data_IF_195145229917
#
_entry.id   IF_195145229917
#
_cell.length_a   1.000
_cell.length_b   1.000
_cell.length_c   1.000
_cell.angle_alpha   90.00
_cell.angle_beta   90.00
_cell.angle_gamma   90.00
#
_symmetry.space_group_name_H-M   'P 1'
#
loop_
_entity.id
_entity.type
_entity.pdbx_description
1 polymer ?
#
# COMPACT_ATOMS: atom_id res chain seq x y z
N UNK A 1 6.49 32.99 3.79
CA UNK A 1 5.36 31.81 3.42
C UNK A 1 4.40 32.89 2.81
N UNK A 2 4.14 32.50 1.74
CA UNK A 2 2.30 31.89 1.52
C UNK A 2 1.76 31.32 1.55
N UNK A 3 0.24 31.65 2.22
CA UNK A 3 -0.63 31.52 2.31
C UNK A 3 -1.76 30.31 1.28
N UNK A 4 -1.33 29.30 1.50
CA UNK A 4 -2.47 28.81 0.42
C UNK A 4 -2.67 27.60 1.09
N UNK A 5 -4.25 27.26 0.11
CA UNK A 5 -5.68 26.48 0.73
C UNK A 5 -4.98 24.89 0.96
N UNK A 6 -3.88 24.35 0.12
CA UNK A 6 -3.83 23.43 0.29
C UNK A 6 -2.21 23.30 0.31
N UNK A 7 -1.39 22.80 1.37
CA UNK A 7 0.11 23.35 1.45
C UNK A 7 0.88 22.28 0.96
N UNK A 8 0.41 21.42 -0.55
CA UNK A 8 1.09 20.19 -1.17
C UNK A 8 2.33 20.28 -1.41
N UNK A 9 2.35 21.20 -2.23
CA UNK A 9 4.10 21.78 -2.88
C UNK A 9 4.84 22.63 -1.90
N UNK A 10 5.78 21.97 -0.90
CA UNK A 10 6.31 22.80 0.02
C UNK A 10 7.64 22.38 0.51
N UNK A 11 8.04 21.30 -0.40
CA UNK A 11 9.56 20.36 -0.31
C UNK A 11 10.47 21.28 -1.35
N UNK A 12 11.14 21.84 -0.97
CA UNK A 12 12.35 22.75 -1.56
C UNK A 12 13.50 21.50 -2.48
N UNK A 13 13.35 20.92 -1.43
CA UNK A 13 14.32 19.57 -2.13
C UNK A 13 13.78 18.87 -3.04
N UNK A 14 12.25 18.42 -3.31
CA UNK A 14 11.79 18.15 -4.26
C UNK A 14 11.42 18.76 -5.63
N UNK A 15 11.62 20.24 -5.66
CA UNK A 15 10.72 21.24 -6.14
C UNK A 15 10.86 20.74 -7.93
N UNK A 16 12.13 20.59 -8.56
CA UNK A 16 11.81 19.97 -9.78
C UNK A 16 10.71 18.25 -9.91
N UNK A 17 10.45 17.30 -9.00
CA UNK A 17 9.80 17.08 -9.23
C UNK A 17 8.26 16.81 -8.71
N UNK A 18 8.04 17.64 -8.39
CA UNK A 18 6.64 18.38 -8.03
C UNK A 18 6.18 19.47 -9.59
N UNK A 19 7.40 19.86 -9.85
CA UNK A 19 7.04 21.11 -11.04
C UNK A 19 6.65 19.98 -11.97
N UNK A 20 7.72 18.96 -12.47
CA UNK A 20 7.37 17.63 -13.58
C UNK A 20 5.96 17.18 -13.50
N UNK A 21 5.03 16.83 -12.42
CA UNK A 21 3.87 16.73 -12.30
C UNK A 21 2.82 17.87 -12.11
N UNK A 22 3.14 19.30 -12.35
CA UNK A 22 2.28 20.25 -11.96
C UNK A 22 2.23 21.39 -13.13
N UNK A 23 3.82 21.18 -13.40
CA UNK A 23 3.90 22.58 -14.74
C UNK A 23 4.93 23.09 -13.85
N UNK A 24 4.88 24.22 -14.43
CA UNK A 24 5.93 25.16 -14.31
C UNK A 24 7.39 25.26 -14.13
N UNK A 25 8.43 26.28 -13.63
CA UNK A 25 9.80 26.32 -14.06
C UNK A 25 10.44 25.81 -12.53
N UNK A 26 11.11 25.06 -12.04
CA UNK A 26 11.54 24.43 -10.76
C UNK A 26 12.03 25.47 -9.94
N UNK A 27 12.57 26.77 -10.52
CA UNK A 27 12.93 27.84 -9.15
C UNK A 27 11.76 28.78 -9.04
N UNK A 28 10.44 28.83 -9.42
CA UNK A 28 9.56 29.69 -9.04
C UNK A 28 8.76 29.13 -7.87
N UNK A 29 7.89 29.57 -7.37
CA UNK A 29 7.02 29.73 -5.44
C UNK A 29 5.77 28.96 -6.61
N UNK A 30 5.47 27.75 -5.89
CA UNK A 30 4.35 27.16 -6.13
C UNK A 30 3.16 28.24 -6.50
N UNK A 31 2.64 28.29 -7.31
CA UNK A 31 1.18 29.18 -7.25
C UNK A 31 -0.27 27.76 -7.16
N UNK A 32 -1.58 28.45 -6.64
CA UNK A 32 -2.74 27.48 -6.62
C UNK A 32 -3.05 26.99 -7.66
N UNK A 33 -2.82 27.34 -8.91
CA UNK A 33 -3.03 26.56 -9.87
C UNK A 33 -2.17 25.51 -10.01
N UNK A 34 -0.96 25.26 -9.96
CA UNK A 34 0.22 24.00 -9.53
C UNK A 34 0.05 23.28 -8.80
N UNK A 35 -0.37 24.05 -7.33
CA UNK A 35 -0.90 23.17 -5.92
C UNK A 35 -1.82 22.55 -6.41
N UNK A 36 -2.70 22.75 -7.05
CA UNK A 36 -3.92 21.88 -6.99
C UNK A 36 -4.10 20.85 -8.33
N UNK A 37 -3.32 21.28 -9.29
CA UNK A 37 -2.62 20.70 -10.38
C UNK A 37 -2.12 18.94 -10.12
N UNK A 38 -0.56 19.49 -8.72
CA UNK A 38 -0.16 18.61 -8.37
C UNK A 38 -0.92 17.39 -7.19
N UNK A 39 -2.06 18.23 -6.71
CA UNK A 39 -2.86 17.46 -5.85
C UNK A 39 -4.06 16.18 -6.83
N UNK A 40 -3.91 17.02 -7.77
CA UNK A 40 -5.38 16.04 -8.61
C UNK A 40 -4.37 15.17 -9.57
N UNK A 41 -3.24 15.35 -10.08
CA UNK A 41 -2.64 14.49 -10.99
C UNK A 41 -1.67 13.68 -10.54
N UNK A 42 -0.80 13.73 -8.77
CA UNK A 42 -0.33 13.37 -8.51
C UNK A 42 -0.98 12.82 -7.44
N UNK A 43 -1.30 13.14 -6.23
CA UNK A 43 -1.57 12.68 -4.65
C UNK A 43 -3.18 11.88 -5.31
N UNK A 44 -4.59 12.28 -6.16
CA UNK A 44 -5.29 11.79 -6.86
C UNK A 44 -5.03 10.70 -7.18
N UNK A 45 -4.64 10.68 -8.34
CA UNK A 45 -4.88 9.80 -9.55
C UNK A 45 -3.40 8.84 -9.54
N UNK A 46 -2.31 9.45 -10.03
CA UNK A 46 -1.73 8.52 -9.58
C UNK A 46 -0.72 7.61 -8.20
N UNK A 47 -1.07 8.29 -6.88
CA UNK A 47 -1.34 7.74 -5.56
C UNK A 47 -2.11 6.98 -4.94
N UNK A 48 -3.47 7.36 -5.63
CA UNK A 48 -4.63 6.58 -5.08
C UNK A 48 -5.98 6.05 -6.33
N UNK A 49 -5.73 6.98 -7.08
CA UNK A 49 -6.73 6.23 -8.43
C UNK A 49 -6.15 4.78 -9.07
N UNK A 50 -4.76 5.07 -8.93
CA UNK A 50 -3.89 3.99 -10.34
C UNK A 50 -3.49 2.57 -9.10
N UNK A 51 -3.51 2.92 -7.75
CA UNK A 51 -3.93 1.75 -6.85
C UNK A 51 -4.70 1.00 -7.03
N UNK A 52 -5.90 1.80 -6.48
CA UNK A 52 -7.44 1.46 -6.36
C UNK A 52 -7.76 0.28 -7.87
N UNK A 53 -7.21 1.11 -9.08
CA UNK A 53 -7.66 0.45 -9.96
C UNK A 53 -6.98 -0.74 -10.05
N UNK A 54 -5.54 -1.11 -9.87
CA UNK A 54 -4.89 -2.33 -9.75
C UNK A 54 -5.76 -3.45 -8.93
N UNK A 55 -6.44 -3.14 -8.04
CA UNK A 55 -7.08 -4.21 -7.36
C UNK A 55 -8.43 -4.61 -8.17
N UNK A 56 -9.08 -3.28 -8.84
CA UNK A 56 -10.32 -3.78 -9.31
C UNK A 56 -10.73 -4.29 -10.66
N UNK A 57 -9.36 -3.35 -11.62
CA UNK A 57 -9.28 -3.63 -12.92
C UNK A 57 -8.48 -4.18 -13.61
N UNK A 58 -7.02 -4.25 -13.40
CA UNK A 58 -5.77 -4.51 -13.54
C UNK A 58 -4.81 -4.21 -13.36
N UNK A 59 -3.49 -4.33 -13.36
CA UNK A 59 -2.30 -4.08 -13.42
C UNK A 59 -1.26 -4.33 -13.81
N UNK A 60 -0.59 -3.24 -14.91
CA UNK A 60 0.35 -3.50 -15.88
C UNK A 60 2.02 -4.40 -15.85
N UNK A 61 2.53 -4.31 -14.47
CA UNK A 61 3.83 -4.79 -13.10
C UNK A 61 3.60 -4.48 -12.45
N UNK A 62 4.87 -4.83 -11.16
CA UNK A 62 5.04 -4.48 -9.85
C UNK A 62 6.20 -3.30 -10.14
N UNK A 63 6.51 -3.00 -11.05
CA UNK A 63 8.06 -2.21 -11.46
C UNK A 63 7.76 -0.39 -11.11
N UNK A 64 7.90 -0.17 -9.75
CA UNK A 64 8.06 1.36 -9.28
C UNK A 64 8.21 2.18 -10.45
N UNK A 65 7.13 2.81 -10.93
CA UNK A 65 7.50 4.49 -12.07
C UNK A 65 7.59 5.41 -11.17
N UNK A 66 7.73 6.78 -12.33
CA UNK A 66 7.11 8.17 -12.12
C UNK A 66 6.47 8.92 -12.97
N UNK A 67 5.25 7.80 -13.24
CA UNK A 67 4.23 8.22 -13.99
C UNK A 67 4.47 8.10 -16.05
N UNK A 68 5.39 7.07 -16.12
CA UNK A 68 6.04 6.37 -17.14
C UNK A 68 5.00 5.71 -17.83
N UNK A 69 4.49 5.34 -18.96
CA UNK A 69 4.09 4.28 -19.64
C UNK A 69 4.38 2.80 -19.37
N UNK A 70 5.59 2.24 -19.36
CA UNK A 70 6.28 1.05 -18.91
C UNK A 70 6.04 0.38 -18.14
N UNK A 71 5.61 1.56 -16.35
CA UNK A 71 5.88 1.16 -15.46
C UNK A 71 5.15 1.10 -14.28
N UNK A 72 4.35 0.08 -13.63
CA UNK A 72 3.15 0.47 -12.73
C UNK A 72 1.78 0.71 -13.00
N UNK A 73 1.98 0.85 -14.48
CA UNK A 73 0.19 1.70 -14.72
C UNK A 73 -1.22 0.33 -14.22
N UNK A 74 -2.10 0.99 -13.89
CA UNK A 74 -3.55 0.16 -14.82
C UNK A 74 -3.60 -0.41 -15.79
N UNK A 75 -4.18 -1.68 -16.11
CA UNK A 75 -4.70 -1.87 -17.30
C UNK A 75 -5.80 -2.45 -17.25
N UNK A 76 -6.76 -2.42 -17.93
CA UNK A 76 -8.09 -2.96 -18.63
C UNK A 76 -7.91 -4.72 -19.02
N UNK A 77 -6.52 -5.12 -19.40
CA UNK A 77 -6.92 -6.05 -20.21
C UNK A 77 -7.12 -6.04 -21.79
N UNK A 78 -7.97 -4.81 -22.14
CA UNK A 78 -8.29 -4.84 -23.55
C UNK A 78 -7.52 -4.06 -24.32
N UNK A 79 -6.88 -4.75 -25.28
CA UNK A 79 -5.48 -4.50 -25.92
C UNK A 79 -5.73 -3.03 -26.43
N UNK A 80 -7.29 -2.89 -27.26
CA UNK A 80 -7.23 -1.35 -27.91
C UNK A 80 -7.13 0.10 -27.01
N UNK A 81 -7.75 -0.24 -26.00
CA UNK A 81 -8.00 0.89 -25.04
C UNK A 81 -6.47 1.06 -24.10
N UNK A 82 -5.81 -0.10 -23.72
CA UNK A 82 -4.56 -0.10 -23.02
C UNK A 82 -3.88 0.81 -23.80
N UNK A 83 -3.70 0.67 -25.18
CA UNK A 83 -2.66 1.14 -26.38
C UNK A 83 -3.10 2.44 -26.69
N UNK A 84 -4.61 3.38 -26.46
CA UNK A 84 -4.51 4.34 -26.82
C UNK A 84 -4.01 5.14 -25.34
N UNK A 85 -3.90 4.59 -24.21
CA UNK A 85 -3.32 4.97 -23.26
C UNK A 85 -1.72 5.07 -23.07
N UNK A 86 -1.43 3.62 -23.58
CA UNK A 86 -0.19 3.62 -22.64
C UNK A 86 0.92 3.12 -24.27
N UNK A 87 0.53 3.20 -25.30
CA UNK A 87 0.96 2.68 -26.35
C UNK A 87 0.95 1.32 -26.54
N UNK A 88 1.39 0.52 -27.62
CA UNK A 88 1.40 -0.78 -27.84
C UNK A 88 2.11 -1.90 -26.94
N UNK A 89 1.52 -2.22 -25.69
CA UNK A 89 2.04 -3.10 -24.94
C UNK A 89 2.62 -4.47 -25.13
N UNK A 90 2.53 -5.24 -26.73
CA UNK A 90 3.55 -5.96 -27.10
C UNK A 90 4.68 -5.28 -27.27
N UNK A 91 4.93 -4.25 -27.08
CA UNK A 91 6.51 -3.67 -27.87
C UNK A 91 6.97 -3.29 -26.37
N UNK A 92 6.55 -3.37 -25.34
CA UNK A 92 7.66 -3.61 -24.09
C UNK A 92 8.47 -5.12 -24.16
N UNK A 93 9.66 -4.91 -23.17
CA UNK A 93 10.36 -5.83 -23.13
C UNK A 93 9.93 -7.15 -22.13
N UNK A 94 10.27 -8.15 -22.57
CA UNK A 94 9.92 -9.71 -21.92
C UNK A 94 9.54 -9.40 -20.72
N UNK A 95 10.82 -8.61 -19.56
CA UNK A 95 11.20 -8.34 -18.60
C UNK A 95 9.96 -7.86 -17.80
N UNK A 96 9.34 -6.82 -18.67
CA UNK A 96 8.04 -6.26 -18.24
C UNK A 96 6.95 -6.87 -18.78
N UNK A 97 6.64 -7.73 -19.84
CA UNK A 97 5.57 -8.38 -20.20
C UNK A 97 5.15 -9.21 -19.48
N UNK A 98 6.30 -10.16 -18.88
CA UNK A 98 6.43 -11.41 -18.12
C UNK A 98 6.20 -10.99 -16.30
N UNK A 99 6.08 -9.88 -16.33
CA UNK A 99 6.36 -9.54 -14.78
C UNK A 99 5.06 -10.63 -14.52
N UNK A 100 5.58 -10.98 -13.03
CA UNK A 100 4.63 -11.54 -12.43
C UNK A 100 3.35 -10.66 -11.80
N UNK A 101 3.96 -9.26 -11.56
CA UNK A 101 2.85 -8.85 -10.94
C UNK A 101 1.60 -8.05 -12.28
N UNK A 102 1.57 -8.49 -13.17
CA UNK A 102 0.69 -8.52 -14.43
C UNK A 102 -0.50 -8.87 -14.31
N UNK A 103 -1.29 -8.04 -13.93
CA UNK A 103 -2.69 -8.47 -13.43
C UNK A 103 -3.98 -8.64 -14.43
N UNK A 104 -4.98 -9.11 -14.69
CA UNK A 104 -5.54 -8.87 -15.47
C UNK A 104 -6.82 -8.93 -15.47
N UNK A 105 -7.58 -8.21 -14.29
CA UNK A 105 -9.19 -8.70 -14.13
C UNK A 105 -10.40 -8.12 -14.87
N UNK A 106 -9.95 -7.71 -16.29
CA UNK A 106 -11.52 -7.12 -17.03
C UNK A 106 -12.35 -6.19 -16.36
N UNK A 107 -11.98 -5.22 -15.22
CA UNK A 107 -12.88 -4.46 -14.57
C UNK A 107 -14.12 -5.34 -13.89
N UNK A 108 -13.54 -6.42 -14.17
CA UNK A 108 -15.29 -6.79 -13.62
C UNK A 108 -15.63 -6.55 -12.20
N UNK A 109 -14.47 -7.06 -10.95
CA UNK A 109 -14.71 -6.29 -9.60
C UNK A 109 -15.20 -5.20 -9.86
N UNK A 110 -14.42 -4.77 -10.65
CA UNK A 110 -15.11 -2.92 -10.35
C UNK A 110 -15.99 -2.76 -10.60
N UNK A 111 -17.26 -3.38 -11.75
CA UNK A 111 -17.67 -2.98 -12.52
C UNK A 111 -19.19 -3.95 -10.98
N UNK A 112 -18.96 -4.96 -10.72
CA UNK A 112 -19.61 -5.23 -9.60
C UNK A 112 -19.56 -4.26 -8.52
N UNK A 113 -18.75 -4.10 -8.19
CA UNK A 113 -18.97 -2.73 -7.23
C UNK A 113 -19.65 -1.86 -7.15
N UNK A 114 -19.57 -0.93 -8.60
CA UNK A 114 -20.62 0.20 -8.87
C UNK A 114 -22.04 -0.53 -8.96
N UNK A 115 -22.41 -1.58 -9.63
CA UNK A 115 -23.49 -2.01 -9.02
C UNK A 115 -23.82 -2.46 -7.89
N UNK A 116 -23.07 -2.89 -6.46
CA UNK A 116 -23.28 -2.99 -5.37
C UNK A 116 -23.58 -1.14 -4.63
N UNK A 117 -22.89 -0.41 -5.13
CA UNK A 117 -22.85 1.39 -4.69
C UNK A 117 -24.60 1.44 -5.58
N UNK A 118 -24.78 1.37 -6.35
CA UNK A 118 -25.90 1.74 -7.23
C UNK A 118 -27.45 0.48 -6.61
N UNK A 119 -27.03 -0.62 -5.86
CA UNK A 119 -28.30 -0.93 -5.66
C UNK A 119 -28.43 -0.86 -4.08
N UNK A 120 -27.36 -0.78 -3.47
CA UNK A 120 -27.11 -0.29 -1.98
C UNK A 120 -28.24 1.49 -1.88
N UNK A 121 -27.33 1.93 -2.84
CA UNK A 121 -28.59 3.98 -2.92
C UNK A 121 -30.00 3.49 -3.03
N UNK A 122 -30.27 3.13 -4.53
CA UNK A 122 -31.97 2.31 -4.62
C UNK A 122 -32.89 1.94 -3.31
N UNK A 123 -32.65 1.19 -2.34
CA UNK A 123 -32.90 0.64 -1.32
C UNK A 123 -33.20 2.21 -0.35
N UNK A 124 -34.11 2.65 -0.50
CA UNK A 124 -34.45 3.70 0.15
C UNK A 124 -34.02 3.99 1.19
N UNK A 125 -34.30 4.87 2.58
CA UNK A 125 -34.10 5.30 3.71
C UNK A 125 -33.03 4.42 4.52
N UNK A 126 -32.95 3.32 4.25
CA UNK A 126 -32.36 2.42 5.26
C UNK A 126 -31.11 2.43 4.68
N UNK A 127 -31.22 1.51 3.09
CA UNK A 127 -29.82 1.67 2.07
C UNK A 127 -28.92 2.78 1.96
N UNK A 128 -29.87 4.20 2.05
CA UNK A 128 -28.62 4.90 1.94
C UNK A 128 -27.48 5.33 3.39
N UNK A 129 -28.66 5.29 4.29
CA UNK A 129 -28.26 5.45 5.63
C UNK A 129 -26.49 4.09 5.88
N UNK A 130 -27.22 2.58 5.56
CA UNK A 130 -25.60 1.92 5.34
C UNK A 130 -24.80 2.30 4.34
N UNK A 131 -24.91 2.83 3.12
CA UNK A 131 -24.45 3.33 2.02
C UNK A 131 -23.52 4.72 2.77
N UNK A 132 -24.15 5.14 3.77
CA UNK A 132 -23.38 6.41 4.11
C UNK A 132 -22.18 5.54 4.92
N UNK A 133 -22.38 4.68 5.70
CA UNK A 133 -21.36 4.26 6.76
C UNK A 133 -20.20 3.75 5.97
N UNK A 134 -20.59 2.91 5.07
CA UNK A 134 -19.83 2.09 3.82
C UNK A 134 -18.89 3.41 3.01
N UNK A 135 -19.25 4.15 2.82
CA UNK A 135 -19.09 5.40 2.04
C UNK A 135 -17.70 6.25 2.81
N UNK A 136 -18.26 6.76 4.23
CA UNK A 136 -17.60 6.76 5.25
C UNK A 136 -15.97 6.20 5.51
N UNK A 137 -16.65 5.14 5.53
CA UNK A 137 -15.23 4.16 5.86
C UNK A 137 -14.23 4.58 4.65
N UNK A 138 -14.84 4.16 3.54
CA UNK A 138 -13.93 4.17 2.32
C UNK A 138 -13.58 5.45 2.12
N UNK A 139 -14.06 6.94 2.48
CA UNK A 139 -13.62 7.41 2.28
C UNK A 139 -12.67 8.47 2.82
N UNK A 140 -12.61 7.56 4.77
CA UNK A 140 -11.63 7.86 5.92
C UNK A 140 -10.41 7.42 5.79
N UNK A 141 -10.78 5.99 4.91
CA UNK A 141 -9.35 5.12 4.43
C UNK A 141 -8.82 4.94 3.63
N UNK A 142 -8.99 6.39 2.39
CA UNK A 142 -8.98 6.32 0.95
C UNK A 142 -8.24 7.68 1.01
N UNK A 143 -9.02 8.15 0.11
CA UNK A 143 -9.28 10.00 -0.08
C UNK A 143 -8.44 10.49 1.00
N UNK A 144 -9.29 10.60 2.70
CA UNK A 144 -8.65 11.27 3.77
C UNK A 144 -7.38 11.33 3.73
N UNK A 145 -6.98 9.38 3.81
CA UNK A 145 -5.52 9.58 3.94
C UNK A 145 -4.68 10.46 3.27
N UNK A 146 -5.16 10.29 1.35
CA UNK A 146 -4.17 10.70 0.58
C UNK A 146 -4.25 12.18 1.57
N UNK A 147 -4.93 12.87 1.66
CA UNK A 147 -4.61 14.02 2.09
C UNK A 147 -3.65 14.43 3.80
N UNK A 148 -4.06 13.40 4.69
CA UNK A 148 -3.40 12.98 5.96
C UNK A 148 -1.97 13.11 5.21
N UNK A 149 -1.58 12.02 4.23
CA UNK A 149 -0.20 12.06 4.00
C UNK A 149 0.53 13.07 3.54
N UNK A 150 -0.19 13.39 2.35
CA UNK A 150 0.55 14.76 2.14
C UNK A 150 2.02 14.28 1.10
N UNK A 151 1.78 13.30 0.63
CA UNK A 151 3.22 12.16 -0.13
C UNK A 151 4.09 13.28 -1.10
N UNK A 152 5.13 13.43 -1.19
CA UNK A 152 6.11 13.83 -1.99
C UNK A 152 6.57 13.52 -2.85
N UNK A 153 6.65 13.55 -4.08
CA UNK A 153 7.41 12.87 -5.18
C UNK A 153 8.51 12.18 -5.22
N UNK A 154 8.51 10.71 -5.75
CA UNK A 154 9.88 9.60 -5.59
C UNK A 154 10.05 9.29 -4.31
N UNK A 155 8.95 8.32 -4.04
CA UNK A 155 9.07 8.07 -2.82
C UNK A 155 9.24 6.51 -2.93
N UNK A 156 10.30 6.28 -1.74
CA UNK A 156 11.22 5.18 -2.00
C UNK A 156 10.39 3.43 -2.46
N UNK A 157 9.28 3.75 -2.40
CA UNK A 157 8.50 2.10 -2.79
C UNK A 157 7.18 2.59 -3.12
N UNK A 158 6.13 1.42 -3.50
CA UNK A 158 4.63 1.51 -3.83
C UNK A 158 3.85 1.90 -2.35
N UNK A 159 3.19 2.91 -2.03
CA UNK A 159 2.12 2.93 -0.84
C UNK A 159 1.07 2.47 -0.89
N UNK A 160 0.83 1.57 -1.54
CA UNK A 160 -0.61 1.28 -2.01
C UNK A 160 -1.38 0.50 -0.77
N UNK A 161 -0.86 -0.02 0.05
CA UNK A 161 -1.31 -0.72 1.28
C UNK A 161 -1.50 0.91 2.02
N UNK A 162 -1.42 1.77 2.29
CA UNK A 162 -2.02 2.86 3.23
C UNK A 162 -3.25 2.93 2.56
N UNK A 163 -4.07 2.60 1.76
CA UNK A 163 -4.90 2.74 1.35
C UNK A 163 -6.10 1.20 1.51
N UNK A 164 -5.27 0.08 1.84
CA UNK A 164 -5.94 -0.88 1.94
C UNK A 164 -7.55 -0.89 2.61
N UNK A 165 -7.50 -0.17 3.69
CA UNK A 165 -9.32 0.14 4.19
C UNK A 165 -10.24 0.23 3.44
N UNK A 166 -9.87 1.52 2.50
CA UNK A 166 -10.82 1.92 1.48
C UNK A 166 -10.70 0.44 0.34
N UNK A 167 -9.54 -0.37 -0.19
CA UNK A 167 -9.84 -1.66 -1.14
C UNK A 167 -11.33 -2.48 -0.80
N UNK A 168 -10.72 -2.66 1.03
CA UNK A 168 -11.54 -3.64 2.04
C UNK A 168 -13.24 -2.95 1.67
N UNK A 169 -13.50 -1.74 1.74
CA UNK A 169 -14.74 -1.57 2.06
C UNK A 169 -15.23 -1.40 0.61
N UNK A 170 -14.63 -0.86 -0.27
CA UNK A 170 -14.69 -1.49 -2.02
C UNK A 170 -15.26 -3.13 -2.25
N UNK A 171 -14.49 -3.80 -1.47
CA UNK A 171 -15.02 -5.29 -1.47
C UNK A 171 -16.20 -5.35 -1.45
N UNK A 172 -16.76 -4.73 0.00
CA UNK A 172 -18.07 -5.02 0.69
C UNK A 172 -19.05 -5.09 -0.53
N UNK A 173 -18.83 -3.59 -1.16
CA UNK A 173 -19.91 -3.21 -2.63
C UNK A 173 -19.81 -4.50 -3.54
N UNK A 174 -18.64 -4.76 -3.60
CA UNK A 174 -18.45 -5.78 -4.97
C UNK A 174 -19.73 -7.62 -4.52
N UNK A 175 -19.19 -7.65 -3.44
CA UNK A 175 -20.66 -8.60 -2.92
C UNK A 175 -21.86 -8.40 -2.83
N UNK A 176 -22.01 -6.77 -2.38
CA UNK A 176 -23.58 -6.38 -2.70
C UNK A 176 -23.87 -6.08 -4.24
N UNK A 177 -22.73 -5.96 -4.77
CA UNK A 177 -23.39 -6.40 -6.40
C UNK A 177 -23.80 -7.18 -6.62
N UNK A 178 -23.21 -8.80 -6.16
CA UNK A 178 -24.03 -9.74 -6.50
C UNK A 178 -24.96 -10.15 -5.61
N UNK A 179 -25.46 -9.54 -5.21
CA UNK A 179 -26.70 -9.36 -3.81
C UNK A 179 -27.47 -8.85 -4.57
N UNK A 180 -27.33 -7.76 -5.17
CA UNK A 180 -28.12 -6.55 -6.30
C UNK A 180 -28.76 -7.55 -7.60
N UNK A 181 -27.47 -7.75 -8.21
CA UNK A 181 -27.68 -8.91 -9.52
C UNK A 181 -29.06 -10.13 -9.19
N UNK A 182 -28.97 -10.85 -8.31
CA UNK A 182 -29.63 -12.07 -7.05
C UNK A 182 -31.15 -11.39 -6.97
N UNK A 183 -30.85 -10.20 -6.47
CA UNK A 183 -32.36 -9.11 -6.13
C UNK A 183 -33.08 -8.66 -7.59
N UNK A 184 -32.46 -8.56 -8.29
CA UNK A 184 -33.23 -8.08 -9.89
C UNK A 184 -33.32 -9.09 -10.64
N UNK A 185 -33.18 -10.45 -10.74
CA UNK A 185 -33.69 -11.54 -11.51
C UNK A 185 -35.10 -12.09 -10.17
N UNK A 186 -34.81 -12.01 -8.72
CA UNK A 186 -35.81 -12.34 -7.83
C UNK A 186 -36.85 -11.41 -7.88
N UNK A 187 -37.03 -9.93 -8.46
CA UNK A 187 -38.51 -9.95 -8.89
C UNK A 187 -38.73 -9.98 -10.33
N UNK A 188 -37.85 -10.93 -10.83
CA UNK A 188 -38.38 -11.13 -12.16
C UNK A 188 -39.00 -12.58 -12.47
N UNK A 189 -39.56 -13.19 -10.94
CA UNK A 189 -39.66 -14.11 -10.63
C UNK A 189 -39.08 -15.37 -11.15
N UNK A 190 -37.80 -15.24 -11.54
CA UNK A 190 -36.74 -16.10 -11.42
C UNK A 190 -37.09 -17.46 -10.45
N UNK A 191 -36.55 -18.37 -11.18
CA UNK A 191 -36.44 -19.79 -10.67
C UNK A 191 -35.57 -20.16 -10.01
N UNK A 192 -35.25 -20.40 -8.36
CA UNK A 192 -34.08 -20.90 -8.17
C UNK A 192 -32.74 -21.27 -8.55
N UNK A 193 -32.53 -22.13 -9.88
CA UNK A 193 -31.65 -22.56 -10.37
C UNK A 193 -31.32 -21.42 -11.09
N UNK A 194 -31.58 -20.04 -11.85
CA UNK A 194 -30.92 -18.97 -12.28
C UNK A 194 -30.88 -18.03 -11.17
N UNK A 195 -31.05 -17.79 -10.66
CA UNK A 195 -29.98 -17.02 -9.15
C UNK A 195 -28.55 -18.17 -8.81
N UNK A 196 -29.04 -19.54 -8.50
CA UNK A 196 -27.87 -20.15 -8.93
C UNK A 196 -26.70 -20.27 -9.43
N UNK A 197 -27.33 -20.12 -10.78
CA UNK A 197 -25.89 -20.05 -11.89
C UNK A 197 -25.27 -18.94 -11.63
N UNK A 198 -26.33 -17.80 -11.47
CA UNK A 198 -25.50 -15.98 -11.41
C UNK A 198 -24.37 -16.06 -10.63
N UNK A 199 -24.75 -16.76 -9.16
CA UNK A 199 -23.78 -16.55 -8.11
C UNK A 199 -22.98 -17.65 -8.25
N UNK A 200 -22.89 -18.86 -9.28
CA UNK A 200 -21.59 -19.33 -9.59
C UNK A 200 -20.74 -18.65 -10.70
N UNK A 201 -21.71 -18.21 -11.39
CA UNK A 201 -20.39 -16.67 -12.47
C UNK A 201 -20.13 -15.48 -12.17
N UNK A 202 -20.75 -15.23 -11.21
CA UNK A 202 -20.11 -13.90 -9.88
C UNK A 202 -19.13 -14.79 -9.12
N UNK A 203 -18.79 -15.97 -8.54
CA UNK A 203 -17.72 -16.47 -8.19
C UNK A 203 -16.81 -16.56 -8.62
N UNK A 204 -16.75 -16.64 -10.30
CA UNK A 204 -15.60 -16.68 -11.36
C UNK A 204 -14.91 -15.41 -10.96
N UNK A 205 -15.41 -14.18 -10.92
CA UNK A 205 -14.45 -12.94 -10.60
C UNK A 205 -13.03 -13.44 -9.49
N UNK A 206 -13.56 -13.65 -8.18
CA UNK A 206 -13.08 -13.65 -7.25
C UNK A 206 -11.71 -15.19 -7.40
N UNK A 207 -12.20 -15.96 -8.28
CA UNK A 207 -11.26 -17.12 -8.65
C UNK A 207 -10.03 -16.73 -9.66
N UNK A 208 -11.00 -15.95 -10.59
CA UNK A 208 -9.69 -15.08 -11.82
C UNK A 208 -8.87 -14.32 -10.97
N UNK A 209 -9.46 -13.92 -10.50
CA UNK A 209 -8.68 -12.65 -9.63
C UNK A 209 -7.56 -13.51 -8.49
N UNK A 210 -7.64 -14.68 -8.21
CA UNK A 210 -6.53 -15.09 -7.43
C UNK A 210 -5.60 -16.39 -8.04
N UNK A 211 -6.30 -17.39 -8.87
CA UNK A 211 -5.44 -17.23 -10.07
C UNK A 211 -4.27 -16.09 -10.80
N UNK A 212 -4.43 -15.14 -10.58
CA UNK A 212 -3.96 -13.87 -11.58
C UNK A 212 -2.66 -13.70 -10.65
N UNK A 213 -3.08 -13.33 -9.13
CA UNK A 213 -2.43 -13.31 -8.10
C UNK A 213 -1.76 -13.74 -7.25
N UNK A 214 -1.92 -14.83 -7.50
CA UNK A 214 -1.36 -16.26 -6.45
C UNK A 214 0.02 -15.69 -6.27
N UNK A 215 0.85 -15.96 -7.56
CA UNK A 215 2.10 -15.90 -7.49
C UNK A 215 2.82 -14.86 -6.98
N UNK A 216 2.41 -13.68 -7.37
CA UNK A 216 2.90 -12.70 -6.90
C UNK A 216 2.89 -12.30 -5.18
N UNK A 217 1.84 -12.98 -4.54
CA UNK A 217 1.70 -12.77 -3.24
C UNK A 217 1.93 -14.13 -2.55
N UNK A 218 2.11 -15.30 -3.19
CA UNK A 218 3.16 -16.34 -2.48
C UNK A 218 4.12 -15.89 -1.77
N UNK A 219 4.67 -15.84 -0.64
CA UNK A 219 5.46 -15.56 0.07
C UNK A 219 6.24 -17.11 0.52
N UNK A 220 5.99 -18.29 0.16
CA UNK A 220 6.20 -19.96 0.67
C UNK A 220 7.88 -19.53 -0.07
N UNK A 221 8.73 -20.38 0.81
CA UNK A 221 10.35 -20.46 0.96
C UNK A 221 11.14 -19.37 0.53
N UNK A 222 10.49 -18.17 0.98
CA UNK A 222 11.29 -16.74 1.26
C UNK A 222 11.41 -16.21 2.06
N UNK A 223 12.73 -17.08 2.37
CA UNK A 223 13.31 -17.05 4.23
C UNK A 223 14.84 -16.37 3.71
N UNK A 224 14.92 -15.23 3.06
CA UNK A 224 15.97 -14.49 2.44
C UNK A 224 16.40 -13.57 3.52
N UNK A 225 15.09 -12.82 4.55
CA UNK A 225 15.48 -11.97 5.48
C UNK A 225 15.71 -13.04 7.01
N UNK A 226 15.26 -13.78 6.97
CA UNK A 226 15.76 -15.11 7.94
C UNK A 226 17.35 -15.30 7.79
N UNK A 227 17.88 -15.69 6.93
CA UNK A 227 18.54 -16.13 6.60
C UNK A 227 19.75 -15.12 6.93
N UNK A 228 19.52 -14.19 6.69
CA UNK A 228 20.45 -12.54 6.34
C UNK A 228 20.61 -12.28 8.11
N UNK A 229 19.29 -12.43 8.79
CA UNK A 229 19.24 -11.90 10.17
C UNK A 229 20.38 -13.13 10.97
N UNK A 230 19.77 -13.96 10.56
CA UNK A 230 20.20 -15.25 11.61
C UNK A 230 22.24 -15.36 11.20
N UNK A 231 22.67 -15.15 9.64
CA UNK A 231 24.04 -15.17 9.16
C UNK A 231 24.62 -13.78 10.07
N UNK A 232 23.65 -12.37 10.24
CA UNK A 232 24.54 -11.89 10.74
C UNK A 232 25.35 -11.61 12.20
N UNK A 233 24.20 -12.65 12.82
CA UNK A 233 24.26 -12.65 14.77
C UNK A 233 24.95 -13.80 14.90
N UNK A 234 24.90 -14.75 13.42
CA UNK A 234 26.47 -15.52 13.66
C UNK A 234 27.91 -15.11 13.36
N UNK A 235 28.01 -14.12 12.92
CA UNK A 235 29.38 -13.19 12.70
C UNK A 235 30.17 -12.58 14.09
N UNK A 236 28.88 -12.65 15.25
CA UNK A 236 29.76 -11.87 16.30
C UNK A 236 30.37 -13.08 17.26
N UNK A 237 31.51 -13.14 17.99
CA UNK A 237 31.59 -13.55 18.84
C UNK A 237 30.90 -14.11 19.62
N UNK A 238 30.88 -15.80 20.35
CA UNK A 238 30.44 -16.68 20.78
C UNK A 238 30.17 -16.49 22.32
N UNK A 239 30.96 -15.52 23.28
CA UNK A 239 31.54 -15.27 24.47
C UNK A 239 31.77 -13.71 24.66
N UNK A 240 30.80 -12.86 25.72
CA UNK A 240 31.61 -11.36 26.06
C UNK A 240 29.73 -11.19 25.89
N UNK A 241 28.98 -10.97 25.68
CA UNK A 241 27.93 -10.40 25.61
C UNK A 241 27.69 -9.28 24.33
N UNK A 242 27.93 -9.95 23.17
CA UNK A 242 28.33 -8.94 22.25
C UNK A 242 26.99 -8.14 21.57
N UNK A 243 27.50 -6.95 21.27
CA UNK A 243 26.57 -5.72 20.77
C UNK A 243 26.69 -5.51 19.10
N UNK A 244 25.69 -5.34 18.82
CA UNK A 244 25.20 -5.27 17.77
C UNK A 244 24.65 -3.95 17.10
N UNK A 245 25.18 -2.83 16.77
CA UNK A 245 24.42 -1.63 15.99
C UNK A 245 23.75 -1.54 14.96
N UNK A 246 22.34 -1.58 14.67
CA UNK A 246 21.95 -1.34 13.18
C UNK A 246 21.17 -0.09 13.30
N UNK A 247 21.26 0.83 11.72
CA UNK A 247 20.70 2.07 11.65
C UNK A 247 19.39 1.92 10.96
N UNK A 248 18.51 0.76 10.84
CA UNK A 248 17.59 0.84 10.42
C UNK A 248 16.17 -0.07 10.42
N UNK A 249 15.35 -0.10 9.81
CA UNK A 249 14.07 -1.35 10.19
C UNK A 249 14.57 -2.41 9.43
N UNK A 250 15.26 -2.18 7.79
CA UNK A 250 16.12 -3.53 7.05
C UNK A 250 16.56 -4.19 7.66
N UNK A 251 17.68 -4.09 8.85
CA UNK A 251 18.78 -4.63 9.24
C UNK A 251 18.63 -5.08 10.53
N UNK A 252 17.32 -4.33 11.24
CA UNK A 252 17.20 -4.52 12.90
C UNK A 252 16.24 -5.86 12.95
N UNK A 253 14.85 -5.46 12.03
CA UNK A 253 13.60 -6.54 11.95
C UNK A 253 14.14 -7.95 11.76
N UNK A 254 15.00 -8.15 10.92
CA UNK A 254 15.20 -9.31 10.75
C UNK A 254 16.16 -9.83 11.63
N UNK A 255 17.24 -9.41 12.86
CA UNK A 255 17.83 -10.01 13.91
C UNK A 255 16.94 -10.10 14.84
N UNK A 256 15.76 -8.68 15.20
CA UNK A 256 14.82 -9.15 16.08
C UNK A 256 13.57 -10.55 15.91
N UNK A 257 13.64 -10.63 14.53
CA UNK A 257 12.63 -12.08 14.16
C UNK A 257 13.49 -13.15 14.95
N UNK A 258 14.99 -13.26 14.59
CA UNK A 258 15.36 -14.02 14.84
C UNK A 258 15.39 -14.42 16.17
N UNK A 259 15.87 -13.68 17.09
CA UNK A 259 15.74 -13.70 18.07
C UNK A 259 14.44 -13.70 19.07
N UNK A 260 13.45 -13.15 18.48
CA UNK A 260 12.61 -13.60 19.09
C UNK A 260 11.21 -14.68 18.65
N UNK A 261 11.50 -15.39 17.65
CA UNK A 261 11.26 -16.43 16.64
C UNK A 261 11.61 -17.44 16.79
N UNK A 262 13.50 -17.42 16.10
CA UNK A 262 13.58 -18.49 16.11
C UNK A 262 14.96 -19.02 17.18
N UNK A 263 14.67 -18.05 18.26
CA UNK A 263 15.44 -18.33 19.28
C UNK A 263 17.38 -17.75 19.05
N UNK A 264 17.52 -17.57 17.92
CA UNK A 264 19.09 -17.45 17.91
C UNK A 264 19.74 -16.68 18.10
N UNK A 265 20.57 -16.92 18.91
CA UNK A 265 21.71 -15.93 19.75
C UNK A 265 21.18 -14.80 20.27
N UNK A 266 20.09 -15.38 21.38
CA UNK A 266 19.84 -13.95 22.38
C UNK A 266 20.68 -13.68 23.68
N UNK A 267 21.60 -13.92 23.44
CA UNK A 267 23.16 -13.26 24.07
C UNK A 267 23.40 -12.03 23.36
N UNK A 268 22.90 -11.47 22.15
CA UNK A 268 23.72 -10.83 21.55
C UNK A 268 22.46 -9.34 21.95
N UNK A 269 22.86 -8.09 22.05
CA UNK A 269 22.20 -7.10 22.54
C UNK A 269 22.04 -6.16 20.81
N UNK A 270 20.75 -5.99 20.59
CA UNK A 270 20.62 -5.24 18.44
C UNK A 270 20.16 -4.07 19.46
N UNK A 271 21.07 -3.23 19.10
CA UNK A 271 20.89 -1.35 18.92
C UNK A 271 20.65 -0.50 18.08
N UNK A 272 19.17 -0.19 17.66
CA UNK A 272 18.83 0.41 16.86
C UNK A 272 19.21 1.58 16.80
N UNK A 273 20.17 2.33 16.34
CA UNK A 273 20.86 4.10 16.36
C UNK A 273 19.70 4.92 15.87
N UNK A 274 18.82 4.39 15.01
CA UNK A 274 17.38 5.68 14.91
C UNK A 274 16.43 5.34 16.13
N UNK A 275 16.54 4.45 16.54
CA UNK A 275 15.67 4.40 18.15
C UNK A 275 15.93 4.73 19.17
N UNK A 276 17.90 4.83 19.04
CA UNK A 276 17.99 5.28 20.18
C UNK A 276 18.18 6.61 20.22
N UNK A 277 17.66 7.55 19.37
CA UNK A 277 17.51 9.08 19.08
C UNK A 277 16.09 9.38 20.52
N UNK A 278 15.63 8.30 20.83
CA UNK A 278 13.97 8.10 21.74
C UNK A 278 14.43 7.57 23.28
N UNK A 279 13.19 8.23 24.22
CA UNK A 279 13.71 8.22 25.33
C UNK A 279 13.17 6.46 26.09
N UNK A 280 12.32 6.51 25.69
CA UNK A 280 11.94 5.05 25.95
C UNK A 280 12.54 4.21 25.76
N UNK A 281 13.44 3.99 24.33
CA UNK A 281 14.33 2.96 23.76
C UNK A 281 15.37 2.71 24.37
N UNK A 282 16.32 4.00 24.91
CA UNK A 282 17.50 4.49 25.52
C UNK A 282 17.50 3.52 27.25
N UNK A 283 15.96 3.75 27.88
CA UNK A 283 15.42 2.97 28.79
C UNK A 283 15.45 1.41 28.51
N UNK A 284 14.89 0.71 27.64
CA UNK A 284 14.91 -0.35 27.34
C UNK A 284 16.29 -0.88 27.17
N UNK A 285 17.37 -0.19 26.25
CA UNK A 285 18.60 -0.91 25.94
C UNK A 285 19.33 -0.81 27.72
N UNK A 286 18.83 0.23 28.21
CA UNK A 286 19.77 -0.20 29.95
C UNK A 286 19.45 -1.47 30.99
N UNK A 287 17.98 -1.93 30.44
CA UNK A 287 17.13 -2.98 31.01
C UNK A 287 18.04 -3.97 29.75
N UNK A 288 18.04 -5.67 30.92
CA UNK A 288 18.49 -6.99 29.97
C UNK A 288 17.40 -7.20 29.34
N UNK A 289 17.55 -8.06 28.58
CA UNK A 289 16.62 -8.78 27.49
C UNK A 289 17.15 -10.10 27.36
N UNK A 290 16.60 -11.53 27.19
CA UNK A 290 16.99 -12.37 27.08
C UNK A 290 18.06 -12.93 27.74
N UNK A 291 18.96 -13.27 27.51
CA UNK A 291 19.90 -13.28 28.05
C UNK A 291 21.59 -12.52 27.99
N UNK A 292 21.09 -11.54 27.09
CA UNK A 292 22.01 -10.46 27.01
C UNK A 292 21.87 -9.28 27.90
N UNK A 293 22.48 -8.69 29.12
CA UNK A 293 22.95 -7.88 30.01
C UNK A 293 22.05 -6.66 29.43
N UNK A 294 21.67 -5.64 29.76
CA UNK A 294 21.76 -4.28 29.52
C UNK A 294 22.72 -3.60 29.19
N UNK A 295 22.83 -2.61 28.47
CA UNK A 295 23.99 -1.86 27.55
C UNK A 295 24.73 -0.68 28.92
N UNK A 296 25.64 -0.57 29.07
CA UNK A 296 26.13 0.18 30.31
C UNK A 296 26.53 1.60 29.47
N UNK A 297 25.20 1.75 29.61
CA UNK A 297 24.62 3.68 30.04
C UNK A 297 24.62 4.36 31.01
N UNK A 298 25.59 5.20 31.88
CA UNK A 298 25.92 5.59 32.49
C UNK A 298 24.93 6.86 32.62
N UNK A 299 23.76 7.30 31.91
CA UNK A 299 23.00 8.21 32.30
C UNK A 299 21.95 8.12 33.13
N UNK A 300 21.37 8.75 33.47
CA UNK A 300 20.37 8.97 34.26
C UNK A 300 18.50 8.86 33.28
N UNK A 301 17.93 8.66 33.64
CA UNK A 301 16.57 8.91 33.05
C UNK A 301 16.29 10.43 32.90
N UNK A 302 16.75 11.19 33.80
CA UNK A 302 16.34 12.62 33.51
C UNK A 302 17.85 13.53 32.38
N UNK A 303 18.92 12.80 31.97
CA UNK A 303 19.85 13.17 31.45
C UNK A 303 19.60 13.08 29.62
N UNK A 304 18.28 12.36 29.74
CA UNK A 304 18.00 11.55 27.93
C UNK A 304 16.26 11.84 27.81
N UNK A 305 15.78 12.18 29.03
CA UNK A 305 13.99 12.31 28.74
C UNK A 305 13.67 13.65 27.76
N UNK A 306 13.02 13.30 27.11
CA UNK A 306 12.33 14.23 25.83
C UNK A 306 11.54 15.46 26.62
N UNK A 307 11.88 16.86 26.35
CA UNK A 307 11.45 18.05 27.14
C UNK A 307 12.34 18.69 28.19
N UNK A 308 13.10 17.90 28.90
CA UNK A 308 14.01 18.52 29.84
C UNK A 308 15.26 19.06 29.81
#
# INVERSE_FOLDING_TARGET
TQNMLFPRMWNDRSAASYKGWSGGGANEAPTQKENLTYFITYQLNYMYWRYFLWNFVGRQNDIQGSGEPEHGNWITGISWLDNLRLGDQKLLPESLRENKGHNVFYGLPLLLGLLGIYWQWTRGKKGKQQFSVLFFLFFMTGLAIVLYLNQTPGQPRERDYAYAGSFYAFAIWIGMGVAGCCDMLRRKQAKILPVGLLMLLCLFVPIQMASQTWDDHDRSNRYTCRDFGANYLMTLPDKGNPIIFCNGDNDTFPLWYNQDTEEVRRDVRICNLSYAQTDWYIYQQQCPLYDAPGLPISWDQNQYQEGK
#
